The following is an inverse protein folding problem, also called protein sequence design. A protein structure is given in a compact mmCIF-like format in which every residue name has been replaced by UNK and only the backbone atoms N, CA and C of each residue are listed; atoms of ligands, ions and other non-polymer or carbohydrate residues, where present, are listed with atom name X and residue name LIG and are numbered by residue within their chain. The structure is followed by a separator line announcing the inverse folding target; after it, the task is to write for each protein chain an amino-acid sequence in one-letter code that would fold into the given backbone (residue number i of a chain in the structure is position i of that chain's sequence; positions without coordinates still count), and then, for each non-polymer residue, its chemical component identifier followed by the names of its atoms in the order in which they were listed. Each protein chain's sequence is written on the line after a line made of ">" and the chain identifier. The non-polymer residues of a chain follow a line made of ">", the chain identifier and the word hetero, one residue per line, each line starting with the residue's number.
data_IF_996800917566
#
_entry.id   IF_996800917566
#
_cell.length_a   1.000
_cell.length_b   1.000
_cell.length_c   1.000
_cell.angle_alpha   90.00
_cell.angle_beta   90.00
_cell.angle_gamma   90.00
#
_symmetry.space_group_name_H-M   'P 1'
#
loop_
_entity.id
_entity.type
_entity.pdbx_description
1 polymer ?
#
# COMPACT_ATOMS: atom_id res chain seq x y z
N UNK A 1 13.54 -17.04 0.81
CA UNK A 1 12.62 -15.97 -0.24
C UNK A 1 13.67 -14.65 0.58
N UNK A 2 13.11 -13.56 -0.32
CA UNK A 2 14.06 -12.21 0.33
C UNK A 2 13.58 -11.35 1.29
N UNK A 3 13.81 -11.09 2.01
CA UNK A 3 13.37 -10.17 2.72
C UNK A 3 11.96 -9.17 2.07
N UNK A 4 11.18 -9.05 2.76
CA UNK A 4 10.20 -7.70 2.11
C UNK A 4 10.63 -6.79 2.25
N UNK A 5 10.14 -5.94 1.55
CA UNK A 5 10.74 -4.27 1.51
C UNK A 5 9.36 -3.37 1.34
N UNK A 6 9.12 -2.74 2.36
CA UNK A 6 8.10 -1.74 2.98
C UNK A 6 8.28 -0.60 2.77
N UNK A 7 7.70 0.66 1.76
CA UNK A 7 7.93 1.98 2.15
C UNK A 7 6.78 2.45 2.16
N UNK A 8 7.37 3.48 3.28
CA UNK A 8 6.05 4.22 3.28
C UNK A 8 6.46 5.76 3.06
N UNK A 9 5.07 7.05 2.47
CA UNK A 9 5.45 7.94 2.34
C UNK A 9 4.55 8.64 3.50
N UNK A 10 5.23 9.82 4.27
CA UNK A 10 5.31 10.63 5.59
C UNK A 10 5.46 11.92 5.16
N UNK A 11 4.18 12.55 5.31
CA UNK A 11 4.30 13.85 5.85
C UNK A 11 4.54 14.92 7.13
N UNK A 12 3.17 15.01 7.43
CA UNK A 12 3.59 16.07 8.75
C UNK A 12 2.15 15.76 9.71
N UNK A 13 1.55 14.33 9.57
CA UNK A 13 0.35 13.33 10.31
C UNK A 13 0.98 12.97 11.64
N UNK A 14 1.81 13.33 12.72
CA UNK A 14 2.39 12.47 13.95
C UNK A 14 1.75 11.52 14.31
N UNK A 15 0.22 12.12 14.73
CA UNK A 15 -0.44 11.12 15.45
C UNK A 15 -1.06 10.30 14.60
N UNK A 16 -1.48 10.22 13.26
CA UNK A 16 -1.89 9.22 12.41
C UNK A 16 -0.54 7.95 12.02
N UNK A 17 0.26 8.83 11.86
CA UNK A 17 1.90 8.04 11.54
C UNK A 17 2.31 6.77 12.82
N UNK A 18 1.80 7.44 13.76
CA UNK A 18 2.04 7.08 14.95
C UNK A 18 1.29 5.52 15.16
N UNK A 19 -0.08 5.78 14.82
CA UNK A 19 -0.88 4.34 14.84
C UNK A 19 -0.75 3.75 13.33
N UNK A 20 -0.38 4.11 12.63
CA UNK A 20 -0.03 3.20 11.60
C UNK A 20 1.28 2.33 12.21
N UNK A 21 2.56 2.78 12.71
CA UNK A 21 3.57 2.38 12.80
C UNK A 21 2.85 1.12 13.93
N UNK A 22 1.87 1.56 14.94
CA UNK A 22 2.04 0.87 16.24
C UNK A 22 1.12 -0.68 15.25
N UNK A 23 0.42 -0.59 14.53
CA UNK A 23 0.16 -0.83 13.46
C UNK A 23 0.70 -2.05 13.00
N UNK A 24 1.65 -1.91 12.11
CA UNK A 24 3.00 -2.41 11.34
C UNK A 24 4.09 -3.02 12.10
N UNK A 25 3.85 -2.58 13.51
CA UNK A 25 4.67 -3.08 14.49
C UNK A 25 4.56 -4.74 15.24
N UNK A 26 2.60 -4.61 14.67
CA UNK A 26 1.78 -5.76 15.34
C UNK A 26 1.98 -6.94 14.01
N UNK A 27 2.43 -6.67 12.90
CA UNK A 27 2.54 -7.47 11.52
C UNK A 27 3.30 -8.64 11.82
N UNK A 28 2.68 -10.03 11.42
CA UNK A 28 3.78 -11.75 11.67
C UNK A 28 4.45 -10.95 10.24
N UNK A 29 6.03 -11.65 11.08
CA UNK A 29 7.16 -11.63 10.21
C UNK A 29 7.99 -10.20 9.93
N UNK A 30 7.09 -8.76 10.57
CA UNK A 30 7.62 -7.81 10.40
C UNK A 30 9.27 -7.52 10.79
N UNK A 31 9.51 -8.35 11.76
CA UNK A 31 11.06 -7.93 12.43
C UNK A 31 12.02 -9.24 11.32
N UNK A 32 11.54 -9.43 9.90
CA UNK A 32 12.04 -9.80 8.37
C UNK A 32 12.21 -8.58 7.80
N UNK A 33 11.08 -7.38 7.70
CA UNK A 33 11.17 -6.79 6.94
C UNK A 33 12.57 -5.56 6.53
N UNK A 34 12.36 -5.11 5.52
CA UNK A 34 13.26 -3.82 5.38
C UNK A 34 11.90 -2.45 5.50
N UNK A 35 11.95 -1.43 6.19
CA UNK A 35 11.13 -0.74 6.01
C UNK A 35 12.21 0.57 5.28
N UNK A 36 11.52 1.58 4.70
CA UNK A 36 11.56 2.84 4.00
C UNK A 36 10.84 3.74 4.28
N UNK A 37 11.29 4.39 4.70
CA UNK A 37 10.44 6.28 5.19
C UNK A 37 10.93 7.10 4.43
N UNK A 38 10.12 7.77 3.70
CA UNK A 38 9.93 8.79 2.51
C UNK A 38 8.88 9.78 3.00
N UNK A 39 10.00 10.76 3.87
CA UNK A 39 9.73 11.84 4.54
C UNK A 39 9.40 13.48 4.16
N UNK A 40 8.06 13.97 4.03
CA UNK A 40 8.55 15.36 3.30
C UNK A 40 9.11 15.83 4.54
N UNK A 41 9.95 16.92 3.86
CA UNK A 41 10.44 18.26 4.76
C UNK A 41 9.57 18.83 5.69
N UNK A 42 9.84 19.05 6.89
CA UNK A 42 9.30 20.51 7.54
C UNK A 42 8.53 19.88 8.85
N UNK A 43 8.25 18.49 9.50
CA UNK A 43 8.04 17.96 10.69
C UNK A 43 9.13 17.17 11.22
N UNK A 44 9.73 17.53 12.32
CA UNK A 44 10.86 16.85 12.67
C UNK A 44 10.18 15.47 13.59
N UNK A 45 8.85 15.80 14.14
CA UNK A 45 8.18 15.01 15.09
C UNK A 45 7.78 13.63 14.41
N UNK A 46 7.54 13.65 12.59
CA UNK A 46 7.04 12.76 12.06
C UNK A 46 8.72 11.95 11.64
N UNK A 47 9.51 12.80 11.38
CA UNK A 47 10.96 11.96 10.88
C UNK A 47 11.95 11.35 12.54
N UNK A 48 11.59 11.85 13.23
CA UNK A 48 11.78 11.04 14.72
C UNK A 48 11.14 9.54 14.97
N UNK A 49 9.82 9.88 14.87
CA UNK A 49 8.90 8.69 14.96
C UNK A 49 9.73 7.85 14.16
N UNK A 50 9.75 7.88 12.54
CA UNK A 50 10.24 6.89 11.41
C UNK A 50 11.64 6.52 12.02
N UNK A 51 12.34 7.00 13.14
CA UNK A 51 14.23 6.62 12.89
C UNK A 51 14.16 5.96 14.43
N UNK A 52 12.89 6.15 15.13
CA UNK A 52 12.31 5.05 16.37
C UNK A 52 12.19 3.94 16.39
N UNK A 53 12.12 3.23 14.81
CA UNK A 53 11.35 2.16 14.45
C UNK A 53 12.36 1.20 14.66
N UNK A 54 12.35 0.02 15.51
CA UNK A 54 12.93 -0.89 15.81
C UNK A 54 13.00 -2.05 15.54
N UNK A 55 11.25 -2.66 15.48
CA UNK A 55 10.13 -3.74 15.10
C UNK A 55 10.70 -4.33 13.88
N UNK A 56 11.47 -3.90 12.91
CA UNK A 56 11.68 -4.44 11.64
C UNK A 56 13.21 -4.75 11.53
N UNK A 57 13.62 -5.39 10.75
CA UNK A 57 14.98 -6.00 10.21
C UNK A 57 16.03 -4.63 10.21
N UNK A 58 15.36 -3.44 9.27
CA UNK A 58 16.22 -2.67 8.87
C UNK A 58 15.05 -1.26 8.83
N UNK A 59 15.45 -0.47 9.47
CA UNK A 59 14.57 0.87 9.16
C UNK A 59 15.47 1.98 8.36
N UNK A 60 15.14 2.48 7.26
CA UNK A 60 15.74 3.82 6.84
C UNK A 60 15.27 5.07 6.90
N UNK A 61 15.39 5.47 7.05
CA UNK A 61 14.36 7.26 7.24
C UNK A 61 15.49 7.79 6.02
N UNK A 62 14.19 8.52 4.88
CA UNK A 62 14.62 9.59 3.96
C UNK A 62 14.19 10.80 3.84
N UNK A 63 14.66 11.72 4.41
CA UNK A 63 14.64 13.68 4.37
C UNK A 63 14.11 13.93 3.07
N UNK A 64 13.38 14.61 2.33
CA UNK A 64 13.48 15.29 1.15
C UNK A 64 13.86 16.12 1.01
N UNK A 65 14.53 16.48 0.30
CA UNK A 65 15.19 17.95 0.05
C UNK A 65 14.60 18.63 -0.19
N UNK A 66 13.53 18.39 -0.97
CA UNK A 66 12.09 19.96 -1.16
C UNK A 66 10.93 18.99 -0.83
N UNK A 67 9.36 19.53 -0.96
CA UNK A 67 8.16 18.93 -1.04
C UNK A 67 7.99 18.10 -2.28
N UNK A 68 7.83 17.14 -2.09
CA UNK A 68 6.95 16.02 -3.66
C UNK A 68 5.78 16.07 -3.55
N UNK A 69 5.19 16.19 -2.66
CA UNK A 69 3.60 15.73 -2.39
C UNK A 69 3.51 14.77 -2.86
N UNK A 70 2.11 14.41 -3.00
CA UNK A 70 1.41 13.26 -3.35
C UNK A 70 1.34 12.51 -4.64
N UNK A 71 2.15 13.04 -5.61
CA UNK A 71 1.99 12.63 -6.46
C UNK A 71 3.49 12.35 -6.96
N UNK A 72 4.59 13.02 -6.39
CA UNK A 72 5.89 12.33 -6.86
C UNK A 72 6.42 11.90 -5.26
N UNK A 73 6.07 12.07 -4.42
CA UNK A 73 6.34 10.97 -2.97
C UNK A 73 6.58 9.31 -3.29
N UNK A 74 4.98 8.96 -3.60
CA UNK A 74 4.70 7.65 -3.70
C UNK A 74 6.24 6.87 -4.68
N UNK A 75 6.15 7.71 -6.01
CA UNK A 75 6.97 7.24 -6.99
C UNK A 75 8.35 7.12 -6.40
N UNK A 76 8.86 8.29 -5.47
CA UNK A 76 10.24 8.31 -4.91
C UNK A 76 10.35 6.96 -3.53
N UNK A 77 9.57 6.57 -3.32
CA UNK A 77 9.69 5.76 -1.90
C UNK A 77 9.44 4.36 -3.02
N UNK A 78 8.87 4.10 -4.24
CA UNK A 78 9.15 3.01 -4.64
C UNK A 78 10.18 2.74 -5.77
N UNK A 79 10.94 3.80 -5.74
CA UNK A 79 12.41 3.82 -6.86
C UNK A 79 13.22 3.76 -5.59
N UNK A 80 12.87 4.10 -4.29
CA UNK A 80 13.93 3.42 -3.03
C UNK A 80 14.03 2.04 -2.78
N UNK A 81 12.60 1.74 -2.98
CA UNK A 81 12.28 0.15 -2.35
C UNK A 81 13.01 -0.53 -3.39
N UNK A 82 12.91 -0.47 -4.79
CA UNK A 82 13.33 -1.55 -5.81
C UNK A 82 15.11 -0.85 -6.19
N UNK A 83 15.57 -0.10 -6.01
CA UNK A 83 16.69 0.19 -5.65
C UNK A 83 17.33 -0.45 -4.68
N UNK A 84 16.99 -1.44 -3.80
CA UNK A 84 17.61 -2.31 -2.49
C UNK A 84 17.76 -3.38 -3.31
N UNK A 85 17.82 -3.94 -4.87
CA UNK A 85 17.21 -5.27 -5.43
C UNK A 85 15.93 -6.06 -5.03
N UNK A 86 15.21 -5.65 -4.41
CA UNK A 86 14.17 -5.88 -4.24
C UNK A 86 12.93 -6.51 -5.11
N UNK A 87 12.89 -7.95 -5.16
CA UNK A 87 11.99 -8.40 -6.18
C UNK A 87 10.57 -7.98 -6.15
N UNK A 88 9.96 -7.83 -5.28
CA UNK A 88 8.60 -7.09 -4.66
C UNK A 88 8.87 -6.05 -4.22
N UNK A 89 7.95 -4.97 -3.53
CA UNK A 89 8.04 -3.75 -2.52
C UNK A 89 6.61 -3.26 -2.08
N UNK A 90 6.39 -2.95 -1.13
CA UNK A 90 4.95 -2.81 -0.28
C UNK A 90 5.18 -1.24 -0.85
N UNK A 91 4.12 -1.03 -0.74
CA UNK A 91 3.77 1.08 -0.84
C UNK A 91 2.76 1.32 0.16
N UNK A 92 2.85 2.15 1.28
CA UNK A 92 1.81 2.34 2.09
C UNK A 92 2.20 3.70 2.59
N UNK A 93 1.05 4.59 3.25
CA UNK A 93 1.23 5.73 3.72
C UNK A 93 1.00 6.26 5.08
N UNK A 94 1.22 7.65 5.58
CA UNK A 94 1.00 7.67 7.12
C UNK A 94 -0.15 7.64 7.90
N UNK A 95 -0.95 7.48 7.31
CA UNK A 95 -2.50 7.58 7.83
C UNK A 95 -3.14 5.96 7.26
N UNK A 96 -2.45 5.06 7.22
CA UNK A 96 -2.85 3.82 6.97
C UNK A 96 -2.70 2.62 8.03
N UNK A 97 -3.45 1.89 8.75
CA UNK A 97 -3.03 0.96 9.52
C UNK A 97 -3.62 -0.61 8.80
N UNK A 98 -2.57 -1.26 9.40
CA UNK A 98 -2.60 -2.59 8.29
C UNK A 98 -3.36 -3.65 9.52
N UNK A 99 -3.74 -4.91 9.43
CA UNK A 99 -3.87 -5.84 9.87
C UNK A 99 -2.28 -7.05 10.22
N UNK A 100 -2.62 -7.58 10.93
CA UNK A 100 -1.50 -8.53 11.39
C UNK A 100 -1.32 -9.52 10.46
N UNK A 101 -2.05 -10.08 9.28
CA UNK A 101 -1.24 -11.03 8.46
C UNK A 101 -0.97 -9.92 6.74
N UNK A 102 -0.47 -9.10 7.32
CA UNK A 102 -0.61 -8.60 5.94
C UNK A 102 0.28 -8.78 5.14
N UNK A 103 1.66 -9.18 5.72
CA UNK A 103 2.88 -9.15 5.09
C UNK A 103 2.95 -11.04 4.45
N UNK A 104 1.74 -12.01 4.90
CA UNK A 104 1.62 -13.05 4.72
C UNK A 104 0.86 -12.98 3.44
N UNK A 105 -0.21 -12.25 3.52
CA UNK A 105 -1.27 -12.15 2.00
C UNK A 105 -0.46 -11.46 1.16
N UNK A 106 0.25 -10.91 1.04
CA UNK A 106 1.11 -10.23 -0.01
C UNK A 106 2.25 -11.01 -0.42
N UNK A 107 2.73 -11.86 0.45
CA UNK A 107 4.38 -13.08 0.41
C UNK A 107 3.07 -13.95 -0.50
N UNK A 108 1.27 -14.46 -0.20
CA UNK A 108 1.13 -15.43 -1.05
C UNK A 108 0.81 -14.76 -2.28
N UNK A 109 0.27 -13.99 -2.33
CA UNK A 109 -0.37 -13.06 -3.92
C UNK A 109 1.45 -12.92 -5.10
N UNK A 110 2.64 -12.45 -3.95
CA UNK A 110 3.83 -12.36 -4.73
C UNK A 110 4.36 -14.14 -5.70
N UNK A 111 3.93 -15.30 -4.71
CA UNK A 111 3.74 -16.49 -4.93
C UNK A 111 3.21 -16.87 -6.57
N UNK A 112 1.74 -16.45 -5.98
CA UNK A 112 0.35 -17.24 -6.53
C UNK A 112 0.65 -16.36 -8.51
N UNK A 113 0.91 -15.13 -8.14
CA UNK A 113 0.73 -13.89 -9.34
C UNK A 113 2.04 -13.79 -10.09
N UNK A 114 3.30 -14.15 -9.60
CA UNK A 114 4.16 -13.87 -9.92
C UNK A 114 4.81 -14.09 -11.33
N UNK A 115 4.61 -15.19 -11.81
CA UNK A 115 4.58 -15.95 -13.10
C UNK A 115 3.49 -14.71 -14.25
N UNK A 116 2.72 -14.76 -14.08
CA UNK A 116 1.63 -13.55 -15.19
C UNK A 116 1.74 -12.36 -15.09
N UNK A 117 2.01 -12.04 -16.32
CA UNK A 117 2.06 -10.27 -16.70
C UNK A 117 0.61 -9.50 -16.21
N UNK A 118 -0.45 -10.42 -16.34
CA UNK A 118 -1.80 -10.13 -16.46
C UNK A 118 -1.87 -9.05 -15.02
N UNK A 119 -1.30 -9.68 -13.74
CA UNK A 119 -1.53 -9.14 -12.47
C UNK A 119 -0.69 -7.98 -12.42
N UNK A 120 -1.28 -6.60 -11.75
CA UNK A 120 0.13 -5.63 -12.23
C UNK A 120 0.40 -5.51 -10.93
N UNK A 121 -0.20 -5.52 -9.82
CA UNK A 121 -0.29 -5.23 -8.10
C UNK A 121 -0.95 -6.04 -7.96
N UNK A 122 -0.81 -6.19 -6.41
CA UNK A 122 -1.73 -6.60 -5.07
C UNK A 122 -1.68 -5.42 -4.18
N UNK A 123 -2.87 -5.25 -3.85
CA UNK A 123 -4.11 -4.30 -3.28
C UNK A 123 -4.34 -5.13 -1.85
N UNK A 124 -3.76 -4.33 -0.49
CA UNK A 124 -4.21 -4.71 1.08
C UNK A 124 -5.57 -4.47 1.24
N UNK A 125 -6.78 -3.43 0.25
CA UNK A 125 -7.66 -3.28 0.01
C UNK A 125 -8.50 -2.63 -0.75
N UNK A 126 -10.01 -2.37 -0.34
CA UNK A 126 -10.34 -1.49 -1.47
C UNK A 126 -10.62 -0.68 -0.81
N UNK A 127 -11.76 0.88 -1.17
CA UNK A 127 -12.52 1.28 -0.56
C UNK A 127 -14.11 1.04 -0.75
N UNK A 128 -14.70 1.38 0.27
CA UNK A 128 -16.21 1.18 0.66
C UNK A 128 -17.05 0.39 0.59
N UNK A 129 -18.25 0.25 -0.08
CA UNK A 129 -19.02 -0.72 0.18
C UNK A 129 -18.56 -2.18 -0.11
N UNK A 130 -17.90 -2.23 -1.42
CA UNK A 130 -18.25 -3.45 -2.17
C UNK A 130 -17.15 -4.80 -1.12
N UNK A 131 -16.85 -4.42 0.18
CA UNK A 131 -16.55 -5.60 1.05
C UNK A 131 -17.25 -5.62 2.69
N UNK A 132 -18.35 -4.68 2.43
CA UNK A 132 -19.18 -4.09 3.88
C UNK A 132 -19.52 -5.25 4.08
N UNK A 133 -19.85 -7.02 3.50
CA UNK A 133 -21.02 -7.78 4.06
C UNK A 133 -19.91 -8.66 4.81
N UNK A 134 -18.39 -8.34 5.45
CA UNK A 134 -17.60 -8.68 6.34
C UNK A 134 -17.06 -9.99 5.15
N UNK A 135 -17.21 -10.34 4.53
CA UNK A 135 -16.33 -11.29 3.32
C UNK A 135 -15.25 -12.44 3.94
N UNK A 136 -15.04 -13.47 3.30
CA UNK A 136 -14.60 -14.13 3.12
C UNK A 136 -12.64 -14.07 3.60
N UNK A 137 -12.50 -13.91 4.95
CA UNK A 137 -10.93 -13.58 4.91
C UNK A 137 -10.26 -14.63 4.00
N UNK A 138 -10.43 -15.45 3.57
CA UNK A 138 -9.54 -16.47 2.70
C UNK A 138 -9.59 -16.59 1.67
N UNK A 139 -10.52 -15.48 0.69
CA UNK A 139 -11.01 -15.24 -0.72
C UNK A 139 -10.48 -14.11 -1.12
N UNK A 140 -9.47 -14.23 -2.62
CA UNK A 140 -8.80 -13.13 -3.03
C UNK A 140 -9.63 -13.17 -4.33
N UNK A 141 -9.74 -12.10 -4.59
CA UNK A 141 -10.45 -11.50 -6.01
C UNK A 141 -9.50 -10.72 -7.33
N UNK A 142 -9.55 -11.21 -8.38
CA UNK A 142 -9.06 -9.85 -9.68
C UNK A 142 -10.57 -9.15 -9.81
N UNK A 143 -9.61 -7.48 -9.94
CA UNK A 143 -10.28 -6.64 -9.62
C UNK A 143 -9.34 -5.54 -11.01
N UNK A 144 -10.43 -4.81 -11.89
CA UNK A 144 -9.67 -3.71 -12.69
C UNK A 144 -9.57 -2.59 -12.37
N UNK A 145 -10.13 -2.38 -11.19
CA UNK A 145 -10.27 -1.07 -10.26
C UNK A 145 -8.21 -1.11 -9.13
N UNK A 146 -7.56 -0.34 -9.53
CA UNK A 146 -6.79 -0.28 -8.35
C UNK A 146 -7.20 0.23 -7.19
N UNK A 147 -6.02 0.09 -6.02
CA UNK A 147 -6.22 0.86 -4.90
C UNK A 147 -5.10 1.16 -4.62
N UNK A 148 -4.79 2.59 -4.59
CA UNK A 148 -3.54 3.17 -3.98
C UNK A 148 -2.91 2.96 -2.42
N UNK A 149 -4.09 2.93 -1.79
CA UNK A 149 -3.89 3.10 0.09
C UNK A 149 -2.72 1.83 0.61
N UNK A 150 -2.57 0.53 0.31
CA UNK A 150 -1.54 -0.40 1.12
C UNK A 150 -1.26 -0.97 -0.27
N UNK A 151 -0.81 -1.06 -1.48
CA UNK A 151 -0.33 -2.01 -2.53
C UNK A 151 1.16 -2.61 -2.90
N UNK A 152 1.03 -3.51 -3.65
CA UNK A 152 2.86 -3.78 -3.94
C UNK A 152 3.03 -4.43 -5.00
N UNK A 153 3.95 -4.46 -5.65
CA UNK A 153 3.96 -4.65 -7.27
C UNK A 153 5.47 -5.53 -7.32
N UNK A 154 5.54 -5.98 -8.43
CA UNK A 154 6.91 -6.89 -8.65
C UNK A 154 7.93 -5.93 -9.44
N UNK A 155 9.38 -6.40 -9.02
CA UNK A 155 10.09 -4.95 -9.80
C UNK A 155 10.17 -5.10 -11.26
N UNK A 156 9.93 -6.04 -12.42
CA UNK A 156 9.28 -5.96 -13.19
C UNK A 156 8.06 -5.40 -13.98
N UNK A 157 7.04 -5.60 -13.32
CA UNK A 157 5.74 -4.48 -13.04
C UNK A 157 5.93 -2.92 -12.86
N UNK A 158 6.90 -3.04 -11.80
CA UNK A 158 7.33 -1.40 -11.38
C UNK A 158 8.38 -0.90 -12.87
N UNK A 159 9.26 -1.40 -13.26
CA UNK A 159 9.70 -0.39 -14.23
C UNK A 159 8.93 -1.08 -15.74
N UNK A 160 8.24 -2.20 -16.19
CA UNK A 160 7.78 -2.05 -17.44
C UNK A 160 6.54 -1.40 -17.78
N UNK A 161 5.31 -0.95 -16.32
CA UNK A 161 4.21 -0.73 -16.37
C UNK A 161 3.71 0.55 -15.77
N UNK A 162 4.72 1.08 -14.28
CA UNK A 162 3.99 2.00 -13.67
C UNK A 162 5.36 3.01 -13.72
N UNK A 163 6.48 2.75 -13.79
CA UNK A 163 7.56 3.62 -13.73
C UNK A 163 7.33 4.74 -14.72
N UNK A 164 7.40 4.65 -16.16
CA UNK A 164 6.87 5.50 -17.64
C UNK A 164 6.10 5.78 -17.83
N UNK A 165 4.84 5.66 -17.08
CA UNK A 165 3.68 5.82 -16.51
C UNK A 165 3.09 6.76 -15.88
N UNK A 166 4.18 6.80 -14.82
CA UNK A 166 3.73 7.94 -13.66
C UNK A 166 2.94 9.33 -14.11
N UNK A 167 2.11 9.40 -13.72
CA UNK A 167 2.17 11.22 -14.10
C UNK A 167 1.49 11.86 -12.49
N UNK A 168 2.39 12.58 -12.83
CA UNK A 168 3.57 13.81 -11.85
C UNK A 168 2.17 15.03 -12.14
N UNK A 169 1.23 15.23 -12.87
CA UNK A 169 0.84 16.82 -13.23
C UNK A 169 -0.28 16.78 -13.01
N UNK A 170 -1.15 15.46 -12.91
CA UNK A 170 -2.92 15.32 -12.51
C UNK A 170 -3.44 15.74 -14.26
N UNK A 171 -2.50 15.67 -15.51
CA UNK A 171 -3.48 14.89 -16.59
C UNK A 171 -4.75 14.23 -16.66
N UNK A 172 -4.48 13.34 -15.86
CA UNK A 172 -5.41 12.12 -15.60
C UNK A 172 -5.83 12.13 -14.34
N UNK A 173 -6.04 13.32 -13.87
CA UNK A 173 -6.66 13.19 -12.20
C UNK A 173 -5.73 12.59 -10.92
N UNK A 174 -4.28 12.73 -11.69
CA UNK A 174 -3.13 12.24 -10.71
C UNK A 174 -2.69 10.48 -11.24
N UNK A 175 -1.49 9.88 -10.22
CA UNK A 175 -1.01 8.70 -10.99
C UNK A 175 -1.91 7.96 -10.76
N UNK A 176 -2.65 7.74 -9.84
CA UNK A 176 -3.34 6.60 -9.35
C UNK A 176 -4.49 6.02 -10.84
N UNK A 177 -5.15 7.49 -10.63
CA UNK A 177 -6.43 7.44 -11.69
C UNK A 177 -5.58 7.11 -13.18
N UNK A 178 -4.54 7.63 -13.09
CA UNK A 178 -4.12 6.80 -14.28
C UNK A 178 -3.60 5.79 -14.56
N UNK A 179 -3.17 4.86 -13.56
CA UNK A 179 -3.14 3.81 -13.44
C UNK A 179 -4.66 2.76 -13.49
N UNK A 180 -5.28 3.37 -13.58
CA UNK A 180 -7.26 2.68 -13.44
C UNK A 180 -6.88 2.55 -14.92
N UNK A 181 -7.27 3.77 -15.64
CA UNK A 181 -7.01 3.71 -17.20
C UNK A 181 -6.27 3.01 -17.41
N UNK A 182 -5.19 3.01 -17.55
CA UNK A 182 -4.12 2.00 -17.65
C UNK A 182 -4.58 0.39 -18.13
N UNK A 183 -5.03 0.14 -16.60
CA UNK A 183 -5.24 -1.36 -16.07
C UNK A 183 -6.41 -1.61 -17.06
N UNK A 184 -7.31 -0.69 -17.26
CA UNK A 184 -8.58 -0.72 -18.23
C UNK A 184 -8.31 -1.04 -19.46
N UNK A 185 -7.28 -0.03 -20.37
CA UNK A 185 -7.09 -0.21 -22.00
C UNK A 185 -6.34 -1.13 -22.16
N UNK A 186 -5.34 -2.18 -21.19
CA UNK A 186 -3.94 -3.05 -21.76
C UNK A 186 -5.31 -4.27 -21.20
N UNK A 187 -6.40 -4.17 -20.46
CA UNK A 187 -6.87 -5.43 -19.93
C UNK A 187 -6.59 -6.24 -18.80
N UNK A 188 -5.30 -5.00 -18.27
CA UNK A 188 -5.15 -5.74 -16.88
C UNK A 188 -5.86 -6.02 -15.49
N UNK A 189 -5.24 -6.34 -14.84
CA UNK A 189 -5.78 -6.53 -13.29
C UNK A 189 -5.48 -6.52 -12.03
N UNK A 190 -5.77 -5.89 -11.06
CA UNK A 190 -4.88 -5.97 -9.60
C UNK A 190 -5.48 -7.14 -8.87
N UNK A 191 -4.76 -7.69 -7.71
CA UNK A 191 -5.98 -8.75 -6.88
C UNK A 191 -5.73 -8.27 -5.29
N UNK A 192 -7.17 -8.58 -4.93
CA UNK A 192 -7.30 -7.44 -3.36
C UNK A 192 -7.71 -8.79 -2.95
N UNK A 193 -8.06 -8.61 -1.15
CA UNK A 193 -8.98 -9.61 -0.15
C UNK A 193 -10.21 -9.86 -0.32
N UNK A 194 -10.66 -10.18 -0.52
CA UNK A 194 -12.57 -9.78 0.07
C UNK A 194 -12.75 -9.33 1.58
N UNK A 195 -11.92 -9.52 2.44
CA UNK A 195 -11.52 -8.50 3.55
C UNK A 195 -10.51 -7.82 3.95
N UNK A 196 -10.64 -6.16 3.60
CA UNK A 196 -9.31 -5.40 3.81
C UNK A 196 -8.39 -5.78 4.71
N UNK A 197 -7.30 -5.37 4.21
CA UNK A 197 -5.89 -5.84 5.11
C UNK A 197 -5.61 -3.97 5.79
N UNK A 198 -6.44 -3.34 5.54
CA UNK A 198 -5.99 -1.82 5.18
C UNK A 198 -6.99 -1.04 5.71
N UNK A 199 -6.64 -0.07 6.66
CA UNK A 199 -7.92 0.96 7.43
C UNK A 199 -7.37 2.08 7.06
N UNK A 200 -8.26 2.88 6.24
CA UNK A 200 -7.73 4.48 6.01
C UNK A 200 -7.93 5.26 7.47
N UNK A 201 -6.81 6.22 7.90
CA UNK A 201 -7.60 6.65 9.43
C UNK A 201 -7.37 8.09 8.64
N UNK A 202 -7.12 8.45 8.02
CA UNK A 202 -6.55 9.97 7.81
C UNK A 202 -7.75 11.19 7.18
N UNK A 203 -8.99 10.73 8.07
CA UNK A 203 -9.83 11.54 8.22
C UNK A 203 -9.62 13.69 8.40
N UNK A 204 -8.34 14.02 9.08
CA UNK A 204 -7.88 15.12 9.03
C UNK A 204 -6.61 15.42 8.45
N UNK A 205 -6.84 16.57 7.71
CA UNK A 205 -5.26 17.04 7.24
C UNK A 205 -4.96 16.44 5.83
N UNK A 206 -5.38 15.33 5.03
CA UNK A 206 -5.40 14.74 3.61
C UNK A 206 -5.65 16.00 2.87
N UNK A 207 -4.27 15.75 1.68
CA UNK A 207 -4.61 16.22 0.16
C UNK A 207 -5.62 16.29 0.11
N UNK A 208 -6.43 15.13 -0.32
CA UNK A 208 -7.64 14.50 -1.18
C UNK A 208 -8.60 14.11 -0.39
N UNK A 209 -8.44 13.71 0.88
CA UNK A 209 -9.30 13.06 1.82
C UNK A 209 -10.28 14.44 2.48
N UNK A 210 -11.27 14.94 2.26
CA UNK A 210 -12.60 15.66 2.75
C UNK A 210 -12.92 14.66 4.17
N UNK A 211 -13.29 15.31 5.29
CA UNK A 211 -14.12 15.10 6.28
C UNK A 211 -15.50 13.91 5.29
N UNK A 212 -16.08 14.88 4.85
CA UNK A 212 -17.12 14.27 4.11
C UNK A 212 -17.01 13.05 2.61
N UNK A 213 -15.77 13.21 2.09
CA UNK A 213 -15.41 11.67 1.60
C UNK A 213 -14.63 11.10 2.66
N UNK A 214 -14.27 10.99 3.65
CA UNK A 214 -14.10 10.32 4.41
C UNK A 214 -14.39 8.41 4.82
N UNK A 215 -15.64 8.91 4.89
CA UNK A 215 -16.60 7.26 5.46
C UNK A 215 -16.87 6.83 4.52
N UNK A 216 -16.44 7.44 2.85
CA UNK A 216 -16.22 5.98 1.58
C UNK A 216 -14.84 5.32 1.44
N UNK A 217 -14.14 5.89 2.37
CA UNK A 217 -12.54 5.37 2.30
C UNK A 217 -11.92 4.16 3.53
N UNK A 218 -13.15 4.39 4.26
CA UNK A 218 -12.91 3.67 5.47
C UNK A 218 -13.21 2.03 5.14
N UNK A 219 -12.61 1.12 5.11
CA UNK A 219 -13.00 -0.74 5.09
C UNK A 219 -13.84 -1.05 6.00
N UNK A 220 -15.09 -1.21 5.50
CA UNK A 220 -15.84 -2.10 6.79
C UNK A 220 -15.67 -3.46 6.90
N UNK A 221 -14.74 -3.71 6.14
CA UNK A 221 -14.57 -5.29 6.13
C UNK A 221 -13.43 -5.48 6.79
N UNK A 222 -12.44 -4.73 7.32
CA UNK A 222 -11.29 -4.69 8.03
C UNK A 222 -11.07 -5.28 9.34
N UNK A 223 -10.28 -6.25 9.46
CA UNK A 223 -10.02 -6.52 10.90
C UNK A 223 -8.70 -6.53 11.27
N UNK A 224 -7.81 -5.60 12.58
CA UNK A 224 -6.97 -5.99 13.00
C UNK A 224 -6.32 -7.46 13.21
N UNK A 225 -7.09 -8.27 13.47
CA UNK A 225 -6.21 -9.63 13.91
C UNK A 225 -6.51 -10.56 12.69
N UNK A 226 -6.16 -11.46 11.89
CA UNK A 226 -6.83 -12.71 11.37
C UNK A 226 -5.73 -14.04 11.89
N UNK A 227 -6.96 -15.37 11.71
CA UNK A 227 -5.95 -16.58 11.88
C UNK A 227 -5.08 -16.81 10.61
N UNK A 228 -5.35 -18.49 11.09
CA UNK A 228 -3.90 -18.48 9.93
C UNK A 228 -4.95 -18.95 8.62
N UNK A 229 -4.89 -18.56 7.82
CA UNK A 229 -5.14 -18.39 5.71
C UNK A 229 -5.13 -19.24 5.10
N UNK A 230 -5.89 -19.55 3.89
CA UNK A 230 -5.72 -20.61 3.48
C UNK A 230 -6.53 -19.80 2.51
N UNK A 231 -5.21 -19.00 1.65
CA UNK A 231 -5.62 -18.13 0.45
C UNK A 231 -6.64 -18.31 -0.93
N UNK A 232 -7.58 -18.20 -1.45
CA UNK A 232 -8.01 -18.85 -2.73
C UNK A 232 -8.32 -17.81 -3.88
N UNK A 233 -8.13 -17.94 -5.08
CA UNK A 233 -8.85 -17.11 -6.03
C UNK A 233 -10.93 -17.05 -6.10
N UNK A 234 -11.11 -15.83 -6.10
CA UNK A 234 -12.40 -16.45 -6.52
C UNK A 234 -13.26 -15.31 -7.07
N UNK A 235 -14.40 -15.39 -8.01
CA UNK A 235 -15.37 -14.36 -9.22
C UNK A 235 -15.58 -13.15 -7.64
N UNK A 236 -14.96 -11.90 -8.50
CA UNK A 236 -15.67 -10.37 -8.01
C UNK A 236 -17.26 -11.21 -8.15
N UNK A 237 -17.86 -10.90 -6.60
CA UNK A 237 -19.29 -10.85 -6.86
C UNK A 237 -19.83 -9.63 -7.87
N UNK A 238 -20.16 -9.68 -8.35
CA UNK A 238 -20.66 -8.30 -9.86
C UNK A 238 -22.07 -7.33 -8.90
#
# INVERSE_FOLDING_TARGET
>A
MNAPVIALTVHNRPAYLKRALESWAMVRGIGRAQMIFRCEPGCDETVALCEAVTFARTATTIVNGEKFGVLANPWHAMESAFATGAKFAILGEEDICVADDTLEFFAHCQRAYGPGPDVVAVCAGGYGEEYADGGDPDAIMRDPHFSPIVWGTWADRWRDFFRGTWDFTYAHRGWDWNVNRLIKEQGRHIVTPACSRSLHIGEHGGTHCSVDFYPQTVAASFREHYGPQAYREVPKKI
#
